data_IF_504021384192
#
_entry.id   IF_504021384192
#
_cell.length_a   1.000
_cell.length_b   1.000
_cell.length_c   1.000
_cell.angle_alpha   90.00
_cell.angle_beta   90.00
_cell.angle_gamma   90.00
#
_symmetry.space_group_name_H-M   'P 1'
#
loop_
_entity.id
_entity.type
_entity.pdbx_description
1 polymer ?
#
# COMPACT_ATOMS: atom_id res chain seq x y z
N UNK A 1 -26.67 8.60 -8.34
CA UNK A 1 -26.09 8.61 -9.84
C UNK A 1 -25.07 8.75 -9.80
N UNK A 2 -24.21 7.88 -10.74
CA UNK A 2 -23.50 7.47 -10.60
C UNK A 2 -22.62 8.20 -12.16
N UNK A 3 -22.00 9.32 -12.35
CA UNK A 3 -20.73 10.05 -13.28
C UNK A 3 -19.71 9.37 -13.82
N UNK A 4 -19.01 8.43 -15.12
CA UNK A 4 -17.75 7.81 -14.85
C UNK A 4 -17.61 9.05 -15.99
N UNK A 5 -15.90 9.35 -16.15
CA UNK A 5 -15.32 10.08 -17.01
C UNK A 5 -14.17 9.91 -17.68
N UNK A 6 -14.00 9.69 -18.96
CA UNK A 6 -12.71 8.94 -19.01
C UNK A 6 -11.56 9.86 -19.77
N UNK A 7 -10.98 9.85 -19.54
CA UNK A 7 -9.87 10.78 -19.61
C UNK A 7 -8.76 10.19 -20.58
N UNK A 8 -8.30 10.88 -22.22
CA UNK A 8 -7.42 10.43 -23.07
C UNK A 8 -5.72 10.13 -22.63
N UNK A 9 -5.90 11.33 -21.44
CA UNK A 9 -3.97 11.41 -20.53
C UNK A 9 -4.49 11.39 -18.86
N UNK A 10 -3.78 10.37 -18.18
CA UNK A 10 -4.08 10.50 -16.21
C UNK A 10 -3.13 11.43 -16.02
N UNK A 11 -2.40 12.51 -17.44
CA UNK A 11 -1.80 13.60 -16.70
C UNK A 11 -2.38 14.70 -16.19
N UNK A 12 -3.71 14.62 -17.12
CA UNK A 12 -4.90 15.73 -16.84
C UNK A 12 -5.70 15.69 -15.67
N UNK A 13 -5.53 14.70 -14.93
CA UNK A 13 -6.26 13.72 -13.62
C UNK A 13 -6.20 15.21 -12.56
N UNK A 14 -4.76 15.64 -12.15
CA UNK A 14 -4.71 16.46 -11.36
C UNK A 14 -5.71 17.93 -11.48
N UNK A 15 -5.63 18.50 -12.91
CA UNK A 15 -6.64 19.47 -13.45
C UNK A 15 -7.80 19.20 -12.82
N UNK A 16 -7.83 18.31 -13.18
CA UNK A 16 -10.03 17.49 -13.34
C UNK A 16 -10.04 17.42 -12.37
N UNK A 17 -9.52 16.79 -10.75
CA UNK A 17 -9.74 16.39 -9.83
C UNK A 17 -10.19 17.64 -9.41
N UNK A 18 -9.14 19.01 -9.49
CA UNK A 18 -9.44 20.39 -8.50
C UNK A 18 -10.32 21.02 -9.09
N UNK A 19 -10.55 20.77 -10.46
CA UNK A 19 -11.85 21.42 -11.03
C UNK A 19 -13.56 20.85 -10.47
N UNK A 20 -13.29 19.30 -10.34
CA UNK A 20 -14.54 19.19 -10.28
C UNK A 20 -14.81 19.22 -7.97
N UNK A 21 -13.61 18.97 -7.51
CA UNK A 21 -13.80 19.35 -6.01
C UNK A 21 -14.54 20.89 -5.83
N UNK A 22 -14.21 21.79 -6.54
CA UNK A 22 -14.70 23.09 -6.39
C UNK A 22 -16.42 23.01 -6.77
N UNK A 23 -16.89 22.40 -7.48
CA UNK A 23 -18.11 21.90 -7.58
C UNK A 23 -19.21 21.49 -6.55
N UNK A 24 -20.17 23.05 -5.93
CA UNK A 24 -20.82 22.44 -5.27
C UNK A 24 -21.59 21.03 -5.22
N UNK A 25 -21.43 20.38 -4.26
CA UNK A 25 -22.21 19.29 -3.87
C UNK A 25 -21.47 18.04 -4.63
N UNK A 26 -20.10 18.05 -5.24
CA UNK A 26 -19.37 16.88 -5.11
C UNK A 26 -18.42 16.35 -3.99
N UNK A 27 -18.93 15.08 -3.11
CA UNK A 27 -18.49 14.78 -1.99
C UNK A 27 -16.90 13.89 -2.29
N UNK A 28 -16.81 13.36 -3.00
CA UNK A 28 -15.55 12.86 -3.75
C UNK A 28 -15.20 12.24 -5.60
N UNK A 29 -14.27 12.60 -5.91
CA UNK A 29 -13.89 12.26 -6.88
C UNK A 29 -12.85 11.21 -7.08
N UNK A 30 -12.78 9.76 -7.04
CA UNK A 30 -12.11 8.62 -6.71
C UNK A 30 -11.92 7.91 -8.70
N UNK A 31 -10.42 7.49 -8.50
CA UNK A 31 -10.77 6.86 -9.80
C UNK A 31 -10.72 5.26 -9.11
N UNK A 32 -11.62 4.58 -10.42
CA UNK A 32 -11.23 3.11 -10.26
C UNK A 32 -9.97 2.72 -10.97
N UNK A 33 -9.11 2.90 -10.12
CA UNK A 33 -7.37 2.28 -10.71
C UNK A 33 -7.78 0.68 -10.33
N UNK A 34 -7.69 -0.04 -11.83
CA UNK A 34 -7.35 -0.91 -11.58
C UNK A 34 -6.42 -1.76 -11.03
N UNK A 35 -6.40 -1.52 -9.88
CA UNK A 35 -5.03 -2.27 -8.64
C UNK A 35 -5.16 -3.40 -9.08
N UNK A 36 -3.54 -3.56 -9.83
CA UNK A 36 -3.30 -4.93 -9.82
C UNK A 36 -3.20 -5.75 -8.46
N UNK A 37 -3.72 -6.96 -8.12
CA UNK A 37 -3.53 -7.79 -6.98
C UNK A 37 -2.98 -9.12 -6.91
N UNK A 38 -2.22 -9.12 -6.09
CA UNK A 38 -1.72 -10.89 -6.25
C UNK A 38 -2.95 -11.61 -5.59
N UNK A 39 -2.69 -12.84 -5.91
CA UNK A 39 -3.83 -13.62 -5.56
C UNK A 39 -4.43 -13.75 -4.17
N UNK A 40 -3.48 -13.28 -2.58
CA UNK A 40 -3.95 -12.79 -1.70
C UNK A 40 -4.48 -11.77 -1.59
N UNK A 41 -4.82 -10.66 -2.31
CA UNK A 41 -5.11 -9.43 -2.42
C UNK A 41 -4.21 -8.82 -2.10
N UNK A 42 -3.33 -8.65 -2.43
CA UNK A 42 -1.97 -8.08 -1.88
C UNK A 42 -1.96 -6.90 -3.02
N UNK A 43 -1.81 -5.36 -3.42
CA UNK A 43 -1.30 -4.42 -4.27
C UNK A 43 -0.14 -4.69 -4.69
N UNK A 44 0.51 -4.92 -6.01
CA UNK A 44 1.43 -5.01 -6.41
C UNK A 44 2.41 -4.16 -5.92
N UNK A 45 1.29 -2.72 -5.66
CA UNK A 45 2.97 -1.46 -5.71
C UNK A 45 3.13 -1.42 -4.44
N UNK A 46 2.61 -2.22 -3.48
CA UNK A 46 2.83 -2.48 -2.12
C UNK A 46 4.21 -3.02 -1.62
N UNK A 47 4.77 -4.35 -2.99
CA UNK A 47 5.64 -4.83 -2.71
C UNK A 47 6.96 -4.12 -3.14
N UNK A 48 6.57 -3.14 -4.39
CA UNK A 48 7.59 -2.51 -4.40
C UNK A 48 8.27 -1.30 -3.64
N UNK A 49 6.77 -0.69 -3.08
CA UNK A 49 6.95 -0.17 -2.02
C UNK A 49 7.84 -0.44 -0.53
N UNK A 50 7.87 -1.45 -0.63
CA UNK A 50 8.34 -2.60 0.54
C UNK A 50 9.76 -2.79 0.42
N UNK A 51 10.35 -2.86 -0.90
CA UNK A 51 11.24 -3.12 -1.39
C UNK A 51 12.14 -1.73 -1.17
N UNK A 52 11.51 -0.66 -1.55
CA UNK A 52 12.16 0.93 -1.90
C UNK A 52 12.69 1.30 -0.14
N UNK A 53 11.50 0.48 0.56
CA UNK A 53 11.94 0.90 2.21
C UNK A 53 12.95 -0.19 2.57
N UNK A 54 12.74 -0.88 2.35
CA UNK A 54 14.35 -2.08 2.86
C UNK A 54 15.39 -1.45 2.22
N UNK A 55 15.94 -1.15 1.17
CA UNK A 55 17.09 -0.59 0.96
C UNK A 55 17.15 0.88 1.44
N UNK A 56 16.42 1.10 1.74
CA UNK A 56 16.62 2.46 3.13
C UNK A 56 17.29 2.42 4.48
N UNK A 57 17.04 1.32 4.34
CA UNK A 57 17.41 0.81 6.17
C UNK A 57 18.86 0.74 6.65
N UNK A 58 19.13 1.74 7.32
CA UNK A 58 20.43 1.70 8.29
C UNK A 58 20.36 0.49 9.07
N UNK A 59 22.11 0.13 9.03
CA UNK A 59 22.30 -0.76 10.04
C UNK A 59 21.53 -0.71 11.35
N UNK A 60 21.77 0.26 12.19
CA UNK A 60 20.89 0.92 13.64
C UNK A 60 19.33 0.69 13.55
N UNK A 61 18.63 0.96 12.60
CA UNK A 61 17.42 -0.02 12.17
C UNK A 61 16.90 -1.73 11.76
N UNK A 62 18.33 -1.86 11.65
CA UNK A 62 18.30 -3.79 11.37
C UNK A 62 18.20 -4.18 12.78
N UNK A 63 17.43 -5.36 12.91
CA UNK A 63 17.52 -6.30 13.79
C UNK A 63 18.94 -7.11 13.64
N UNK A 64 20.00 -7.79 14.55
CA UNK A 64 20.92 -8.70 14.54
C UNK A 64 20.00 -10.14 14.34
N UNK A 65 20.85 -10.94 13.18
CA UNK A 65 20.40 -11.99 12.76
C UNK A 65 20.18 -12.96 14.73
N UNK A 66 20.77 -12.91 15.36
CA UNK A 66 21.11 -13.46 16.40
C UNK A 66 19.43 -13.26 17.46
N UNK A 67 19.25 -12.01 17.56
CA UNK A 67 18.09 -10.95 17.77
C UNK A 67 16.63 -12.24 16.95
N UNK A 68 16.90 -12.22 15.73
CA UNK A 68 15.92 -12.36 14.55
C UNK A 68 15.73 -13.88 15.09
N UNK A 69 16.77 -14.67 15.28
CA UNK A 69 16.26 -16.33 15.58
C UNK A 69 15.67 -16.41 16.85
N UNK A 70 16.10 -15.61 17.69
CA UNK A 70 15.61 -15.88 19.31
C UNK A 70 13.87 -15.21 19.29
N UNK A 71 13.57 -13.67 18.30
CA UNK A 71 12.24 -13.73 18.05
C UNK A 71 11.60 -14.79 17.89
N UNK A 72 11.88 -15.51 16.45
CA UNK A 72 11.52 -16.31 15.68
C UNK A 72 10.73 -17.57 16.61
N UNK A 73 12.21 -18.15 17.39
CA UNK A 73 11.69 -19.28 18.92
C UNK A 73 10.88 -18.80 19.40
N UNK A 74 11.11 -17.67 20.40
CA UNK A 74 10.20 -17.44 20.89
C UNK A 74 8.66 -17.40 20.04
N UNK A 75 8.35 -16.47 19.39
CA UNK A 75 6.93 -16.81 19.39
C UNK A 75 6.52 -18.21 18.58
N UNK A 76 7.65 -19.28 18.04
CA UNK A 76 7.59 -20.12 18.10
C UNK A 76 6.86 -21.10 19.66
N UNK A 77 7.50 -20.75 20.35
CA UNK A 77 7.17 -21.51 21.57
C UNK A 77 6.06 -20.84 22.26
N UNK A 78 5.58 -19.85 21.73
CA UNK A 78 4.00 -18.71 22.36
C UNK A 78 3.26 -19.49 21.37
N UNK A 79 2.93 -19.91 20.15
CA UNK A 79 2.04 -20.34 19.24
C UNK A 79 1.93 -21.61 20.11
N UNK A 80 2.60 -22.63 20.08
CA UNK A 80 2.57 -24.43 20.43
C UNK A 80 2.31 -24.36 21.90
N UNK A 81 2.67 -23.26 22.56
CA UNK A 81 2.17 -24.07 24.14
C UNK A 81 0.97 -23.24 24.33
N UNK A 82 0.59 -23.24 23.74
CA UNK A 82 -1.32 -22.69 23.78
C UNK A 82 -1.95 -24.18 23.25
N UNK A 83 -1.52 -25.35 24.03
CA UNK A 83 -2.16 -26.67 24.04
C UNK A 83 -3.09 -26.51 24.86
#
# INVERSE_FOLDING_TARGET
MMVNIELENTADFAFIKKLLENIKGIKSVSIAQDEELYEDGTPKWFIEKLSEYADRLEEKEMISEEEFFANARKKVCELYSRK
#
